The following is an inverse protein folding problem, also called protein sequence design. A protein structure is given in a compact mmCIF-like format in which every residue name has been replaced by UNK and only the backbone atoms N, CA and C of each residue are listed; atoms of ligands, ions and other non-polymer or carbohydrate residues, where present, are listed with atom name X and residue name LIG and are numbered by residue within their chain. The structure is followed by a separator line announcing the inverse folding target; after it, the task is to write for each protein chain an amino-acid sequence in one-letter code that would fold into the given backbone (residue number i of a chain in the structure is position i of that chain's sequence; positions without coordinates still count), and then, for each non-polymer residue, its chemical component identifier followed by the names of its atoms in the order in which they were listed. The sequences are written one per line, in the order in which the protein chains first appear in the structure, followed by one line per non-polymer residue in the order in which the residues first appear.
data_IF_254467482122
#
_entry.id   IF_254467482122
#
_cell.length_a   1.000
_cell.length_b   1.000
_cell.length_c   1.000
_cell.angle_alpha   90.00
_cell.angle_beta   90.00
_cell.angle_gamma   90.00
#
_symmetry.space_group_name_H-M   'P 1'
#
loop_
_entity.id
_entity.type
_entity.pdbx_description
1 polymer ?
#
# COMPACT_ATOMS: atom_id res chain seq x y z
N UNK A 1 -0.95 -6.37 -14.25
CA UNK A 1 -1.24 -6.30 -13.67
C UNK A 1 -1.56 -6.98 -12.56
N UNK A 2 -1.23 -6.80 -11.19
CA UNK A 2 -1.27 -7.98 -10.17
C UNK A 2 -2.28 -7.10 -8.69
N UNK A 3 -2.92 -7.92 -8.14
CA UNK A 3 -3.97 -7.44 -7.41
C UNK A 3 -3.86 -8.54 -6.63
N UNK A 4 -3.87 -7.98 -5.14
CA UNK A 4 -3.71 -8.92 -4.08
C UNK A 4 -5.12 -8.64 -2.80
N UNK A 5 -5.71 -9.15 -2.31
CA UNK A 5 -6.59 -8.91 -1.19
C UNK A 5 -6.01 -8.81 -0.37
N UNK A 6 -5.65 -7.79 1.23
CA UNK A 6 -5.38 -8.47 2.00
C UNK A 6 -6.06 -8.09 3.86
N UNK A 7 -5.87 -8.32 4.43
CA UNK A 7 -6.30 -8.13 5.58
C UNK A 7 -5.45 -7.62 6.81
N UNK A 8 -6.17 -6.57 6.94
CA UNK A 8 -4.99 -5.42 7.50
C UNK A 8 -5.01 -5.80 9.31
N UNK A 9 -3.81 -6.15 9.30
CA UNK A 9 -3.25 -7.18 10.83
C UNK A 9 -2.27 -6.06 11.54
N UNK A 10 -1.94 -4.87 11.08
CA UNK A 10 -1.33 -3.87 11.65
C UNK A 10 -1.97 -2.74 11.58
N UNK A 11 -1.73 -1.92 12.82
CA UNK A 11 -2.55 -0.24 12.87
C UNK A 11 -1.18 0.22 12.54
N UNK A 12 -1.21 1.02 11.04
CA UNK A 12 -0.40 1.77 10.79
C UNK A 12 0.05 3.47 11.65
N UNK A 13 -1.22 3.36 12.02
CA UNK A 13 -1.71 4.36 12.51
C UNK A 13 -0.29 4.75 14.02
N UNK A 14 -0.15 4.03 14.10
CA UNK A 14 0.57 3.41 15.53
C UNK A 14 2.07 3.38 15.37
N UNK A 15 2.41 3.40 14.05
CA UNK A 15 3.81 3.67 13.80
C UNK A 15 3.82 4.56 12.66
N UNK A 16 4.00 5.72 12.95
CA UNK A 16 4.45 6.62 12.22
C UNK A 16 5.57 6.59 10.96
N UNK A 17 7.01 5.92 11.26
CA UNK A 17 7.60 5.94 10.33
C UNK A 17 7.60 4.48 9.40
N UNK A 18 6.36 4.27 9.92
CA UNK A 18 5.89 3.16 8.61
C UNK A 18 5.26 3.56 7.57
N UNK A 19 4.71 4.46 7.63
CA UNK A 19 4.07 5.27 6.56
C UNK A 19 5.20 5.49 5.66
N UNK A 20 6.23 6.65 6.20
CA UNK A 20 7.44 6.59 5.02
C UNK A 20 8.28 6.05 4.22
N UNK A 21 8.38 4.61 5.17
CA UNK A 21 8.79 3.26 4.69
C UNK A 21 8.14 2.93 3.32
N UNK A 22 6.34 2.66 3.66
CA UNK A 22 5.76 2.04 2.72
C UNK A 22 6.14 3.32 1.57
N UNK A 23 5.87 4.21 1.22
CA UNK A 23 6.48 5.49 0.59
C UNK A 23 7.55 5.14 -0.23
N UNK A 24 8.19 5.15 0.59
CA UNK A 24 10.00 4.79 0.04
C UNK A 24 9.94 3.62 -0.70
N UNK A 25 10.07 2.59 -0.26
CA UNK A 25 9.35 1.16 -0.77
C UNK A 25 8.89 1.22 -2.17
N UNK A 26 7.55 1.60 -2.18
CA UNK A 26 6.35 1.72 -3.21
C UNK A 26 7.38 2.75 -4.42
N UNK A 27 7.77 3.19 -3.90
CA UNK A 27 8.81 4.86 -4.80
C UNK A 27 10.16 3.58 -5.50
N UNK A 28 10.56 2.49 -5.03
CA UNK A 28 11.90 1.98 -6.16
C UNK A 28 11.51 1.17 -7.09
N UNK A 29 10.09 0.66 -7.02
CA UNK A 29 9.70 0.22 -7.95
C UNK A 29 9.01 1.38 -9.17
N UNK A 30 9.62 0.94 -10.63
CA UNK A 30 8.66 1.19 -11.53
C UNK A 30 7.82 0.79 -11.50
N UNK A 31 6.20 0.25 -11.31
CA UNK A 31 5.31 -0.50 -10.79
C UNK A 31 4.83 1.11 -10.64
N UNK A 32 3.44 1.04 -11.03
CA UNK A 32 2.49 1.32 -10.16
C UNK A 32 1.64 0.84 -9.22
N UNK A 33 1.60 1.73 -7.75
CA UNK A 33 1.41 0.85 -7.07
C UNK A 33 0.12 1.94 -6.07
N UNK A 34 -1.08 1.06 -6.07
CA UNK A 34 -2.48 1.47 -5.45
C UNK A 34 -2.71 0.58 -4.11
N UNK A 35 -3.63 1.69 -3.27
CA UNK A 35 -4.42 0.64 -2.54
C UNK A 35 -5.70 0.79 -2.50
N UNK A 36 -6.70 -0.15 -2.19
CA UNK A 36 -8.36 0.43 -2.87
C UNK A 36 -8.71 0.03 -1.03
N UNK A 37 -9.22 0.87 -0.50
CA UNK A 37 -9.94 0.46 0.73
C UNK A 37 -11.14 1.62 0.70
N UNK A 38 -12.59 1.00 1.15
CA UNK A 38 -13.82 1.77 1.26
C UNK A 38 -13.92 2.58 -0.08
N UNK A 39 -13.89 2.24 -1.02
CA UNK A 39 -14.23 2.35 -2.02
C UNK A 39 -13.43 3.56 -2.91
N UNK A 40 -12.12 4.21 -2.06
CA UNK A 40 -11.18 4.98 -2.55
C UNK A 40 -10.02 3.99 -3.26
N UNK A 41 -9.64 4.48 -4.22
CA UNK A 41 -7.79 4.30 -4.71
C UNK A 41 -7.26 5.24 -4.45
N UNK A 42 -6.02 4.71 -3.96
CA UNK A 42 -5.05 5.34 -3.36
C UNK A 42 -3.58 5.58 -3.44
N UNK A 43 -2.91 6.65 -4.09
CA UNK A 43 -1.85 6.38 -4.65
C UNK A 43 -0.44 6.02 -3.55
N UNK A 44 -0.37 4.71 -3.71
CA UNK A 44 0.98 4.24 -2.45
C UNK A 44 2.44 4.80 -2.57
N UNK A 45 2.57 5.94 -3.69
CA UNK A 45 3.83 6.64 -3.66
C UNK A 45 3.85 7.98 -3.23
N UNK A 46 2.69 8.70 -2.79
CA UNK A 46 2.35 9.71 -2.20
C UNK A 46 2.19 9.30 -0.75
N UNK A 47 2.71 10.31 0.11
CA UNK A 47 3.21 10.40 1.50
C UNK A 47 1.09 10.80 1.55
N UNK A 48 0.80 11.66 1.42
CA UNK A 48 -0.49 12.69 1.65
C UNK A 48 -1.39 11.51 1.70
N UNK A 49 -1.54 10.22 -0.13
CA UNK A 49 -2.67 9.78 -0.11
C UNK A 49 -2.34 8.40 0.80
N UNK A 50 -0.84 7.93 1.61
CA UNK A 50 -0.93 7.03 2.30
C UNK A 50 -1.25 7.57 3.69
N UNK A 51 -1.28 8.96 3.83
CA UNK A 51 -1.85 9.24 5.23
C UNK A 51 -3.22 8.76 5.24
N UNK A 52 -4.22 9.39 4.17
CA UNK A 52 -5.44 9.42 3.91
C UNK A 52 -5.69 7.75 4.30
N UNK A 53 -4.98 6.74 3.50
CA UNK A 53 -5.42 5.32 3.85
C UNK A 53 -5.43 5.02 5.16
N UNK A 54 -3.86 5.63 5.85
CA UNK A 54 -4.01 4.93 7.19
C UNK A 54 -4.94 5.90 8.23
N UNK A 55 -5.96 6.81 8.11
CA UNK A 55 -7.17 7.43 8.49
C UNK A 55 -8.44 6.57 8.54
N UNK A 56 -8.16 5.55 6.70
CA UNK A 56 -9.49 4.55 6.87
C UNK A 56 -8.98 3.79 7.57
N UNK A 57 -9.72 3.61 8.75
CA UNK A 57 -9.70 2.38 9.50
C UNK A 57 -10.77 1.16 9.04
N UNK A 58 -10.08 0.75 7.62
CA UNK A 58 -10.56 -0.27 7.18
C UNK A 58 -9.61 -1.61 7.27
N UNK A 59 -10.30 -3.11 7.46
CA UNK A 59 -9.83 -4.09 7.84
C UNK A 59 -9.39 -5.03 6.86
N UNK A 60 -10.14 -4.58 5.62
CA UNK A 60 -9.53 -5.07 4.37
C UNK A 60 -9.05 -3.66 3.24
N UNK A 61 -7.98 -4.36 2.35
CA UNK A 61 -7.54 -3.39 1.34
C UNK A 61 -7.67 -4.88 0.11
N UNK A 62 -7.29 -3.60 -1.21
CA UNK A 62 -6.88 -4.33 -2.16
C UNK A 62 -5.47 -3.45 -2.54
N UNK A 63 -4.91 -4.29 -3.03
CA UNK A 63 -3.41 -3.58 -3.81
C UNK A 63 -3.38 -3.82 -4.97
N UNK A 64 -3.15 -2.65 -6.14
CA UNK A 64 -2.98 -2.88 -7.60
C UNK A 64 -1.81 -2.35 -7.41
N UNK A 65 -1.12 -3.36 -8.66
CA UNK A 65 0.73 -3.42 -9.25
C UNK A 65 0.49 -3.61 -10.20
N UNK A 66 1.09 -2.53 -10.94
CA UNK A 66 1.48 -2.47 -12.48
C UNK A 66 2.43 -1.84 -13.20
N UNK A 67 3.15 -3.06 -13.77
CA UNK A 67 4.14 -2.51 -14.46
C UNK A 67 5.59 -3.60 -14.34
N UNK A 68 6.54 -3.36 -14.92
CA UNK A 68 7.64 -4.70 -15.47
C UNK A 68 8.67 -5.01 -13.69
N UNK A 69 8.46 -4.52 -12.87
CA UNK A 69 8.63 -5.56 -11.95
C UNK A 69 7.26 -5.73 -10.63
N UNK A 70 6.17 -5.51 -11.67
CA UNK A 70 5.02 -6.09 -10.28
C UNK A 70 4.92 -7.10 -9.57
N UNK A 71 5.71 -8.11 -9.65
CA UNK A 71 5.54 -9.63 -9.26
C UNK A 71 6.57 -8.95 -7.35
N UNK A 72 8.12 -8.67 -7.89
CA UNK A 72 8.46 -8.22 -6.76
C UNK A 72 7.57 -6.93 -5.95
N UNK A 73 7.29 -5.87 -6.46
CA UNK A 73 6.58 -5.26 -5.85
C UNK A 73 5.49 -5.19 -5.06
N UNK A 74 4.80 -6.24 -5.52
CA UNK A 74 3.90 -7.01 -4.60
C UNK A 74 4.10 -7.51 -3.77
N UNK A 75 5.19 -8.41 -3.35
CA UNK A 75 5.31 -9.16 -2.68
C UNK A 75 6.33 -8.16 -1.81
N UNK A 76 6.86 -7.52 -1.79
CA UNK A 76 7.39 -6.59 -0.95
C UNK A 76 6.28 -5.41 -0.29
N UNK A 77 5.27 -4.96 -0.81
CA UNK A 77 4.40 -4.20 -0.36
C UNK A 77 3.48 -4.80 0.26
N UNK A 78 3.02 -6.16 -0.47
CA UNK A 78 1.84 -6.86 0.79
C UNK A 78 2.52 -6.74 2.42
N UNK A 79 3.91 -6.92 2.32
CA UNK A 79 4.29 -7.27 3.98
C UNK A 79 4.12 -6.53 4.71
N UNK A 80 3.95 -5.42 4.07
CA UNK A 80 3.33 -4.18 5.61
C UNK A 80 2.34 -4.57 6.16
N UNK A 81 1.34 -5.27 5.57
CA UNK A 81 -0.22 -5.16 6.09
C UNK A 81 0.04 -6.87 6.85
N UNK A 82 0.87 -7.59 6.73
CA UNK A 82 0.76 -8.73 7.21
C UNK A 82 1.81 -8.92 8.67
#
# INVERSE_FOLDING_TARGET
MRTKELTVSKDFSMLPDAVAELVQTACKFESSSYAIADEKRINLKSIMGVMSLVAIKSKELVIEIDGADEDDAITCLAGFWS
#
